data_IF_978597799124
#
_entry.id   IF_978597799124
#
_cell.length_a   1.000
_cell.length_b   1.000
_cell.length_c   1.000
_cell.angle_alpha   90.00
_cell.angle_beta   90.00
_cell.angle_gamma   90.00
#
_symmetry.space_group_name_H-M   'P 1'
#
loop_
_entity.id
_entity.type
_entity.pdbx_description
1 polymer ?
#
# COMPACT_ATOMS: atom_id res chain seq x y z
N UNK A 1 8.66 -11.51 12.51
CA UNK A 1 9.03 -10.03 12.14
C UNK A 1 7.98 -9.75 11.15
N UNK A 2 7.80 -8.45 12.16
CA UNK A 2 6.36 -7.56 11.91
C UNK A 2 6.20 -7.11 10.24
N UNK A 3 4.99 -7.08 9.46
CA UNK A 3 4.91 -6.95 8.31
C UNK A 3 4.10 -5.80 7.60
N UNK A 4 4.42 -5.16 6.69
CA UNK A 4 3.30 -4.46 5.77
C UNK A 4 2.83 -5.03 4.68
N UNK A 5 1.13 -5.41 4.59
CA UNK A 5 0.51 -6.53 3.88
C UNK A 5 -0.18 -5.05 2.18
N UNK A 6 0.11 -5.64 1.13
CA UNK A 6 -0.27 -4.35 -0.04
C UNK A 6 -0.96 -5.40 -0.29
N UNK A 7 -2.38 -5.03 -0.74
CA UNK A 7 -3.38 -5.72 -1.75
C UNK A 7 -3.88 -4.75 -2.71
N UNK A 8 -3.65 -4.91 -4.21
CA UNK A 8 -3.55 -4.04 -5.32
C UNK A 8 -5.10 -4.30 -5.88
N UNK A 9 -5.59 -3.02 -6.23
CA UNK A 9 -6.88 -2.69 -7.27
C UNK A 9 -6.89 -1.91 -7.94
N UNK A 10 -8.13 -2.75 -9.07
CA UNK A 10 -8.03 -1.71 -10.65
C UNK A 10 -8.61 -0.29 -10.26
N UNK A 11 -9.10 -0.04 -9.22
CA UNK A 11 -9.73 1.21 -8.72
C UNK A 11 -10.86 1.00 -7.96
N UNK A 12 -11.84 1.79 -7.71
CA UNK A 12 -13.08 1.96 -7.31
C UNK A 12 -14.28 1.25 -8.05
N UNK A 13 -14.96 0.79 -7.22
CA UNK A 13 -16.20 -0.23 -7.92
C UNK A 13 -17.25 1.14 -8.06
N UNK A 14 -18.13 0.49 -9.63
CA UNK A 14 -19.10 1.08 -9.62
C UNK A 14 -20.68 0.73 -9.21
N UNK A 15 -21.93 1.01 -9.41
CA UNK A 15 -23.06 0.82 -9.19
C UNK A 15 -23.54 0.33 -10.32
N UNK A 16 -24.97 -0.06 -9.89
CA UNK A 16 -25.53 -0.84 -11.34
C UNK A 16 -25.71 0.67 -12.61
N UNK A 17 -25.87 1.95 -11.97
CA UNK A 17 -25.99 2.99 -13.06
C UNK A 17 -24.63 3.54 -13.79
N UNK A 18 -23.33 3.10 -13.37
CA UNK A 18 -21.79 3.46 -13.35
C UNK A 18 -21.43 4.30 -12.50
N UNK A 19 -21.74 4.89 -11.63
CA UNK A 19 -21.19 5.82 -10.90
C UNK A 19 -20.73 5.34 -9.76
N UNK A 20 -19.47 5.93 -9.49
CA UNK A 20 -18.08 5.27 -8.75
C UNK A 20 -18.61 5.40 -7.42
N UNK A 21 -18.48 3.98 -6.70
CA UNK A 21 -18.82 3.93 -4.78
C UNK A 21 -17.29 4.05 -4.35
N UNK A 22 -17.30 4.90 -3.28
CA UNK A 22 -15.86 5.05 -2.47
C UNK A 22 -15.41 3.58 -1.92
N UNK A 23 -15.50 2.15 -2.63
CA UNK A 23 -15.20 0.76 -1.96
C UNK A 23 -14.27 0.81 -3.31
N UNK A 24 -12.95 -0.43 -2.72
CA UNK A 24 -12.62 -0.97 -3.99
C UNK A 24 -13.29 -1.94 -4.44
N UNK A 25 -12.64 -2.34 -5.55
CA UNK A 25 -13.59 -3.81 -6.12
C UNK A 25 -13.06 -4.99 -6.12
N UNK A 26 -13.35 -5.92 -5.19
CA UNK A 26 -13.19 -7.42 -4.63
C UNK A 26 -13.22 -8.50 -5.60
N UNK A 27 -12.08 -9.73 -5.94
CA UNK A 27 -11.07 -10.00 -5.64
C UNK A 27 -9.78 -8.59 -5.77
N UNK A 28 -8.76 -8.51 -5.07
CA UNK A 28 -7.96 -7.30 -5.54
C UNK A 28 -7.26 -8.25 -6.77
N UNK A 29 -6.50 -7.44 -7.22
CA UNK A 29 -5.57 -8.50 -8.87
C UNK A 29 -4.33 -8.64 -8.64
N UNK A 30 -3.80 -8.35 -7.20
CA UNK A 30 -2.37 -8.60 -6.71
C UNK A 30 -2.41 -8.56 -5.47
N UNK A 31 -2.50 -9.96 -4.65
CA UNK A 31 -1.38 -9.45 -3.37
C UNK A 31 -0.35 -9.75 -3.18
N UNK A 32 0.68 -8.81 -3.00
CA UNK A 32 1.81 -8.75 -3.09
C UNK A 32 2.41 -9.38 -1.55
N UNK A 33 3.71 -10.47 -1.29
CA UNK A 33 4.19 -10.92 -0.39
C UNK A 33 4.68 -9.60 0.33
N UNK A 34 3.99 -9.80 1.83
CA UNK A 34 4.21 -8.64 2.65
C UNK A 34 5.60 -8.39 3.34
N UNK A 35 5.65 -6.78 3.07
CA UNK A 35 7.08 -6.56 3.19
C UNK A 35 7.55 -6.38 4.37
N UNK A 36 8.60 -6.25 5.18
CA UNK A 36 9.49 -6.39 5.90
C UNK A 36 9.56 -5.33 6.99
N UNK A 37 8.84 -4.76 8.13
CA UNK A 37 9.38 -3.31 8.48
C UNK A 37 10.37 -3.77 9.81
N UNK A 38 11.96 -3.17 8.73
CA UNK A 38 12.96 -3.38 9.50
C UNK A 38 13.80 -1.80 9.86
N UNK A 39 14.99 -1.75 10.63
CA UNK A 39 15.45 -0.62 10.84
C UNK A 39 16.05 0.40 9.19
N UNK A 40 15.89 -0.19 8.15
CA UNK A 40 15.94 -0.07 7.19
C UNK A 40 15.28 -0.17 6.16
N UNK A 41 15.04 0.92 5.34
CA UNK A 41 13.81 0.88 4.10
C UNK A 41 13.95 0.15 3.28
N UNK A 42 12.54 -0.99 2.84
CA UNK A 42 12.55 -1.85 2.13
C UNK A 42 12.06 -1.59 1.44
N UNK A 43 11.48 -2.02 0.24
CA UNK A 43 10.57 -1.82 -0.81
C UNK A 43 9.58 -2.85 -1.00
N UNK A 44 8.28 -2.75 -1.53
CA UNK A 44 7.20 -3.80 -2.41
C UNK A 44 8.03 -3.71 -3.64
N UNK A 45 7.46 -5.08 -4.03
CA UNK A 45 7.63 -4.97 -5.92
C UNK A 45 6.39 -4.17 -6.44
N UNK A 46 7.29 -3.46 -7.60
CA UNK A 46 6.06 -2.49 -8.24
C UNK A 46 4.79 -2.87 -8.47
N UNK A 47 4.22 -2.48 -8.54
CA UNK A 47 2.50 -2.11 -8.31
C UNK A 47 2.27 -2.85 -10.35
N UNK A 48 1.42 -3.58 -10.69
CA UNK A 48 0.76 -4.43 -11.81
C UNK A 48 0.35 -3.13 -12.62
N UNK A 49 0.66 -3.10 -13.74
CA UNK A 49 0.14 -1.99 -14.83
C UNK A 49 -1.43 -1.93 -14.80
N UNK A 50 -2.04 -2.41 -14.02
CA UNK A 50 -3.60 -2.25 -13.66
C UNK A 50 -3.71 -1.73 -12.39
N UNK A 51 -3.15 -1.49 -11.69
CA UNK A 51 -3.16 -1.25 -10.02
C UNK A 51 -3.31 0.54 -10.42
N UNK A 52 -4.35 1.38 -9.60
CA UNK A 52 -5.05 2.27 -9.25
C UNK A 52 -4.97 2.97 -8.11
N UNK A 53 -5.69 1.75 -7.33
CA UNK A 53 -5.80 1.87 -5.61
C UNK A 53 -4.96 0.46 -5.00
N UNK A 54 -4.38 0.49 -3.99
CA UNK A 54 -4.08 0.00 -2.94
C UNK A 54 -4.57 -0.29 -1.51
N UNK A 55 -4.65 -1.22 -0.87
CA UNK A 55 -4.72 -1.54 0.63
C UNK A 55 -3.91 -1.49 1.17
N UNK A 56 -3.35 -0.70 2.12
CA UNK A 56 -1.99 -1.34 3.18
C UNK A 56 -2.89 -1.55 4.61
N UNK A 57 -2.14 -3.00 5.18
CA UNK A 57 -2.20 -3.03 6.54
C UNK A 57 -0.91 -3.29 7.20
N UNK A 58 -0.95 -2.78 8.28
CA UNK A 58 0.49 -2.40 9.21
C UNK A 58 0.21 -3.80 9.91
N UNK A 59 1.69 -4.72 10.60
CA UNK A 59 1.66 -5.15 11.89
C UNK A 59 2.11 -4.18 12.99
N UNK A 60 2.90 -3.06 12.75
CA UNK A 60 3.59 -2.08 13.44
C UNK A 60 3.39 -0.73 13.40
N UNK A 61 3.90 -0.10 14.07
CA UNK A 61 4.23 1.26 13.88
C UNK A 61 5.32 1.42 12.79
N UNK A 62 5.26 2.66 11.97
CA UNK A 62 6.28 2.31 10.96
C UNK A 62 5.80 3.47 10.04
N UNK A 63 6.50 3.98 8.74
CA UNK A 63 6.67 4.97 8.15
C UNK A 63 6.75 4.46 7.01
N UNK A 64 6.06 5.35 5.94
CA UNK A 64 5.84 4.28 4.50
C UNK A 64 6.25 5.71 3.48
N UNK A 65 6.56 5.42 2.04
CA UNK A 65 6.80 6.08 1.41
C UNK A 65 6.35 5.80 -0.28
N UNK A 66 5.51 6.16 -1.13
CA UNK A 66 5.39 5.94 -2.34
C UNK A 66 6.04 6.74 -3.25
N UNK A 67 6.39 5.65 -4.53
CA UNK A 67 7.20 6.58 -5.91
C UNK A 67 8.00 5.68 -6.70
N UNK A 68 8.39 5.77 -7.87
CA UNK A 68 8.82 4.89 -8.58
C UNK A 68 10.37 4.44 -7.98
N UNK A 69 10.73 4.66 -7.40
CA UNK A 69 11.90 4.23 -6.36
C UNK A 69 12.09 4.74 -5.18
N UNK A 70 11.14 4.52 -4.18
CA UNK A 70 10.64 5.34 -3.09
C UNK A 70 11.71 5.05 -2.01
N UNK A 71 12.03 5.77 -0.75
CA UNK A 71 12.85 5.80 0.21
C UNK A 71 12.29 6.10 1.42
N UNK A 72 11.69 5.18 2.32
CA UNK A 72 10.67 5.73 3.63
C UNK A 72 12.00 5.67 4.55
N UNK A 73 11.35 7.30 5.19
CA UNK A 73 12.01 7.52 6.22
C UNK A 73 11.18 8.09 7.64
N UNK A 74 11.89 7.38 8.67
CA UNK A 74 11.09 6.78 9.49
C UNK A 74 10.33 8.37 10.47
N UNK A 75 11.28 9.45 10.09
CA UNK A 75 10.39 10.97 10.83
C UNK A 75 9.11 10.92 9.77
N UNK A 76 8.62 10.65 8.57
CA UNK A 76 7.84 10.76 8.07
C UNK A 76 6.94 9.56 7.62
N UNK A 77 5.41 10.05 7.41
CA UNK A 77 4.44 8.95 6.51
C UNK A 77 4.22 7.92 7.50
N UNK A 78 4.40 8.39 9.12
CA UNK A 78 3.78 7.52 9.89
C UNK A 78 2.63 6.70 9.93
N UNK A 79 2.13 5.63 9.62
CA UNK A 79 1.12 4.45 10.38
C UNK A 79 1.25 4.02 11.88
N UNK A 80 0.11 4.12 12.31
CA UNK A 80 0.02 3.54 13.29
C UNK A 80 0.09 1.66 13.18
N UNK A 81 0.45 0.94 14.55
CA UNK A 81 -0.09 -0.19 14.33
C UNK A 81 -0.96 -0.81 14.13
N UNK A 82 -1.59 -1.72 13.38
CA UNK A 82 -2.92 -2.87 13.43
C UNK A 82 -4.05 -1.49 12.51
N UNK A 83 -3.25 -0.47 11.96
CA UNK A 83 -3.88 0.06 10.53
C UNK A 83 -3.97 -0.07 9.37
N UNK A 84 -5.10 -0.07 8.99
CA UNK A 84 -5.31 -0.40 7.73
C UNK A 84 -5.86 1.58 7.02
N UNK A 85 -5.16 1.02 5.96
CA UNK A 85 -5.37 2.51 4.79
C UNK A 85 -5.57 1.96 3.47
N UNK A 86 -6.17 3.05 2.68
CA UNK A 86 -6.26 2.89 1.24
C UNK A 86 -5.60 4.50 0.37
N UNK A 87 -4.99 3.93 -0.81
CA UNK A 87 -4.32 4.97 -1.56
C UNK A 87 -4.40 4.99 -3.04
N UNK A 88 -4.78 5.94 -3.54
CA UNK A 88 -4.54 5.94 -4.62
C UNK A 88 -3.18 6.30 -5.41
N UNK A 89 -2.76 5.04 -6.20
CA UNK A 89 -1.60 4.96 -6.76
C UNK A 89 -0.87 5.07 -8.42
N UNK A 90 0.03 5.40 -8.92
CA UNK A 90 0.06 5.03 -10.43
C UNK A 90 0.70 3.86 -10.80
N UNK A 91 0.36 3.34 -11.88
CA UNK A 91 0.85 1.72 -12.08
C UNK A 91 2.42 1.50 -12.24
N UNK A 92 3.17 0.62 -11.19
CA UNK A 92 4.56 0.60 -11.82
C UNK A 92 5.36 1.10 -10.82
N UNK A 93 4.49 2.26 -9.76
CA UNK A 93 5.01 1.99 -8.21
C UNK A 93 5.30 1.46 -7.39
N UNK A 94 6.10 1.63 -6.60
CA UNK A 94 6.00 0.72 -4.88
C UNK A 94 5.98 1.76 -3.78
N UNK A 95 5.68 0.86 -2.50
CA UNK A 95 5.75 1.21 -1.40
C UNK A 95 6.83 1.04 -0.84
N UNK A 96 7.76 2.07 -0.25
CA UNK A 96 9.19 1.36 0.67
C UNK A 96 8.51 2.11 2.49
N UNK A 97 8.92 0.95 3.05
CA UNK A 97 8.47 0.72 4.79
C UNK A 97 9.78 1.39 5.54
N UNK A 98 9.78 1.41 6.29
CA UNK A 98 10.59 1.78 7.47
C UNK A 98 10.14 1.42 9.03
N UNK A 99 10.42 0.75 9.79
CA UNK A 99 10.18 1.14 11.33
C UNK A 99 10.23 2.22 11.46
N UNK A 100 9.07 3.10 12.57
CA UNK A 100 8.57 4.25 13.19
C UNK A 100 9.06 4.17 14.92
N UNK A 101 9.20 4.99 15.65
CA UNK A 101 8.96 5.05 17.17
C UNK A 101 7.51 5.89 17.17
#
# INVERSE_FOLDING_TARGET
MSKIYIDEFVGLQKDGAGHVMPVPQTPAIVQQDGVTIGVVSAQSAAFNANTRLIRVHTDAVCAIALGDNPTAVATKGRMAADQTEYFAVYPGQKLAVISST
#
